data_IF_591185752680
#
_entry.id   IF_591185752680
#
_cell.length_a   1.000
_cell.length_b   1.000
_cell.length_c   1.000
_cell.angle_alpha   90.00
_cell.angle_beta   90.00
_cell.angle_gamma   90.00
#
_symmetry.space_group_name_H-M   'P 1'
#
loop_
_entity.id
_entity.type
_entity.pdbx_description
1 polymer ?
#
# COMPACT_ATOMS: atom_id res chain seq x y z
N UNK A 1 -7.82 49.43 6.14
CA UNK A 1 -8.01 48.36 6.41
C UNK A 1 -6.97 46.90 5.56
N UNK A 2 -6.45 45.99 6.69
CA UNK A 2 -6.01 45.13 6.04
C UNK A 2 -6.79 43.82 5.60
N UNK A 3 -6.28 43.52 4.56
CA UNK A 3 -7.60 42.40 4.14
C UNK A 3 -6.94 40.99 5.23
N UNK A 4 -8.00 40.56 5.94
CA UNK A 4 -7.92 39.11 6.65
C UNK A 4 -7.10 38.20 5.85
N UNK A 5 -5.97 37.97 5.73
CA UNK A 5 -5.29 36.84 5.11
C UNK A 5 -5.94 35.42 5.14
N UNK A 6 -7.31 35.11 4.88
CA UNK A 6 -7.78 34.04 4.97
C UNK A 6 -6.85 32.53 4.74
N UNK A 7 -6.55 32.48 5.86
CA UNK A 7 -5.67 31.45 6.04
C UNK A 7 -6.51 30.28 5.36
N UNK A 8 -5.65 29.39 3.91
CA UNK A 8 -6.21 28.83 3.15
C UNK A 8 -6.38 27.43 3.62
N UNK A 9 -7.11 26.54 4.38
CA UNK A 9 -7.54 25.24 4.67
C UNK A 9 -6.44 24.72 4.05
N UNK A 10 -5.13 23.73 4.53
CA UNK A 10 -4.36 22.83 4.23
C UNK A 10 -5.48 21.83 3.67
N UNK A 11 -5.22 20.79 2.73
CA UNK A 11 -6.06 19.86 2.02
C UNK A 11 -5.21 18.48 3.36
N UNK A 12 -6.33 17.38 3.24
CA UNK A 12 -5.87 16.93 3.97
C UNK A 12 -5.99 15.24 3.39
N UNK A 13 -5.42 13.80 2.75
CA UNK A 13 -5.55 13.15 2.14
C UNK A 13 -5.19 11.60 3.21
N UNK A 14 -5.74 11.04 3.39
CA UNK A 14 -6.00 9.14 3.80
C UNK A 14 -5.41 8.35 2.58
N UNK A 15 -4.23 7.42 3.17
CA UNK A 15 -3.61 6.11 2.37
C UNK A 15 -3.75 5.59 3.28
N UNK A 16 -4.49 4.48 2.92
CA UNK A 16 -4.72 3.20 3.35
C UNK A 16 -3.41 1.89 2.79
N UNK A 17 -2.53 1.83 3.97
CA UNK A 17 -1.01 1.03 3.72
C UNK A 17 -0.89 0.12 4.16
N UNK A 18 -2.33 -0.98 4.21
CA UNK A 18 -2.66 -2.26 4.56
C UNK A 18 -2.66 -3.55 4.04
N UNK A 19 -2.27 -3.41 2.48
CA UNK A 19 -1.71 -4.12 1.51
C UNK A 19 -0.99 -4.85 1.71
N UNK A 20 0.07 -5.80 0.93
CA UNK A 20 1.44 -6.46 0.72
C UNK A 20 2.31 -5.17 0.64
N UNK A 21 3.67 -5.10 1.05
CA UNK A 21 4.53 -3.77 1.55
C UNK A 21 4.79 -3.39 0.21
N UNK A 22 4.67 -4.13 -0.80
CA UNK A 22 4.81 -3.10 -2.49
C UNK A 22 3.76 -1.94 -2.88
N UNK A 23 2.67 -2.24 -2.53
CA UNK A 23 1.85 -1.20 -2.42
C UNK A 23 2.12 0.07 -1.47
N UNK A 24 1.67 -0.79 -0.18
CA UNK A 24 2.15 0.14 0.99
C UNK A 24 3.91 0.96 0.23
N UNK A 25 4.46 0.64 0.05
CA UNK A 25 5.64 1.21 -0.61
C UNK A 25 5.32 2.48 -1.42
N UNK A 26 4.67 1.84 -2.56
CA UNK A 26 4.43 3.27 -3.60
C UNK A 26 3.15 3.94 -3.27
N UNK A 27 2.40 3.49 -1.89
CA UNK A 27 1.47 4.88 -1.61
C UNK A 27 2.77 5.75 -0.95
N UNK A 28 3.63 5.27 0.14
CA UNK A 28 4.33 5.78 0.95
C UNK A 28 5.29 6.87 -0.16
N UNK A 29 6.03 6.53 -1.45
CA UNK A 29 6.25 7.45 -2.40
C UNK A 29 5.67 8.17 -3.02
N UNK A 30 4.28 7.72 -3.51
CA UNK A 30 3.03 8.68 -3.55
C UNK A 30 3.04 10.21 -2.73
N UNK A 31 2.96 9.53 -1.32
CA UNK A 31 3.08 10.83 -0.12
C UNK A 31 3.74 11.96 -0.51
N UNK A 32 4.90 11.15 -0.63
CA UNK A 32 6.08 12.38 -0.66
C UNK A 32 6.31 13.00 -1.91
N UNK A 33 5.69 12.62 -3.16
CA UNK A 33 5.28 13.75 -4.24
C UNK A 33 4.30 14.43 -4.13
N UNK A 34 2.98 13.79 -3.42
CA UNK A 34 2.18 15.23 -3.50
C UNK A 34 2.36 16.15 -2.49
N UNK A 35 3.37 16.04 -1.21
CA UNK A 35 3.68 16.85 -0.61
C UNK A 35 4.63 17.93 -0.89
N UNK A 36 5.53 17.26 -2.21
CA UNK A 36 6.67 18.38 -2.74
C UNK A 36 6.02 19.15 -3.89
N UNK A 37 4.66 18.44 -4.25
CA UNK A 37 3.70 19.44 -5.54
C UNK A 37 3.54 20.63 -4.73
N UNK A 38 2.52 20.56 -3.53
CA UNK A 38 1.57 21.66 -2.81
C UNK A 38 1.35 21.01 -1.15
N UNK A 39 2.10 21.78 -0.31
CA UNK A 39 1.93 21.35 1.18
C UNK A 39 0.70 21.23 1.27
N UNK A 40 0.22 19.62 1.42
CA UNK A 40 -0.78 18.35 1.72
C UNK A 40 -0.71 17.81 3.00
N UNK A 41 -1.44 17.88 4.00
CA UNK A 41 -1.21 17.10 5.10
C UNK A 41 -1.74 15.46 4.24
N UNK A 42 -0.88 14.41 5.02
CA UNK A 42 -1.10 13.12 4.56
C UNK A 42 -1.05 12.32 5.81
N UNK A 43 -1.91 11.92 5.98
CA UNK A 43 -1.86 10.24 6.69
C UNK A 43 -1.54 9.17 6.60
N UNK A 44 -0.87 8.24 6.55
CA UNK A 44 -0.99 7.24 5.76
C UNK A 44 -1.56 6.10 7.23
N UNK A 45 -2.07 5.37 6.73
CA UNK A 45 -2.76 4.06 8.29
C UNK A 45 -2.08 2.88 7.56
N UNK A 46 -0.99 1.99 8.41
CA UNK A 46 -0.49 1.31 8.26
C UNK A 46 -0.44 -0.59 8.92
N UNK A 47 -0.10 -1.32 8.86
CA UNK A 47 -0.32 -1.90 10.14
C UNK A 47 0.87 -1.63 10.60
N UNK A 48 1.12 -2.25 12.09
CA UNK A 48 2.49 -2.83 12.89
C UNK A 48 3.53 -3.21 12.01
N UNK A 49 3.57 -4.01 11.47
CA UNK A 49 4.63 -4.57 10.68
C UNK A 49 4.88 -3.95 9.64
N UNK A 50 4.38 -3.04 9.01
CA UNK A 50 4.73 -1.90 8.29
C UNK A 50 5.48 -0.60 8.76
N UNK A 51 5.05 -0.07 9.72
CA UNK A 51 5.47 1.00 10.47
C UNK A 51 6.68 1.59 10.12
N UNK A 52 7.91 0.63 11.13
CA UNK A 52 9.13 1.07 10.61
C UNK A 52 9.71 1.11 9.48
N UNK A 53 9.19 -0.13 8.51
CA UNK A 53 9.49 0.25 6.94
C UNK A 53 8.86 1.49 6.13
N UNK A 54 7.45 1.65 6.21
CA UNK A 54 7.09 3.13 5.84
C UNK A 54 7.76 4.27 6.46
N UNK A 55 8.26 4.03 7.36
CA UNK A 55 9.26 5.54 8.16
C UNK A 55 10.46 5.30 7.54
N UNK A 56 11.24 4.50 7.21
CA UNK A 56 12.49 4.42 6.57
C UNK A 56 12.37 4.59 4.93
N UNK A 57 11.30 4.24 3.97
CA UNK A 57 11.17 4.76 2.89
C UNK A 57 10.81 6.00 2.69
N UNK A 58 9.86 6.68 3.39
CA UNK A 58 9.62 7.99 3.39
C UNK A 58 10.91 9.14 3.90
N UNK A 59 11.88 8.56 4.89
CA UNK A 59 13.03 9.30 5.02
C UNK A 59 13.64 9.26 3.81
N UNK A 60 14.22 8.24 3.45
CA UNK A 60 14.89 8.02 1.92
C UNK A 60 14.72 9.03 1.22
N UNK A 61 12.78 8.70 0.48
CA UNK A 61 12.22 9.55 -0.35
C UNK A 61 12.47 11.05 -0.13
N UNK A 62 12.37 11.08 1.29
CA UNK A 62 12.53 12.41 1.87
C UNK A 62 14.04 13.22 2.04
N UNK A 63 15.20 12.59 1.90
CA UNK A 63 16.18 12.79 2.10
C UNK A 63 17.02 14.00 1.80
N UNK A 64 16.65 14.83 0.65
CA UNK A 64 16.72 15.88 0.31
C UNK A 64 16.03 17.32 1.00
N UNK A 65 14.67 16.73 1.10
CA UNK A 65 13.38 17.72 1.38
C UNK A 65 13.05 17.23 3.29
N UNK A 66 13.85 17.14 3.89
CA UNK A 66 13.31 16.85 5.28
C UNK A 66 12.06 17.68 6.12
N UNK A 67 12.25 19.02 5.69
CA UNK A 67 11.32 19.82 6.40
C UNK A 67 9.76 19.57 5.93
N UNK A 68 9.49 18.68 4.94
CA UNK A 68 8.18 17.77 4.03
C UNK A 68 7.79 16.92 4.85
N UNK A 69 8.66 16.29 5.33
CA UNK A 69 8.23 15.49 6.38
C UNK A 69 6.85 15.58 6.97
N UNK A 70 7.36 16.66 7.72
CA UNK A 70 6.25 17.50 8.87
C UNK A 70 4.86 17.39 8.10
N UNK A 71 4.86 17.10 6.95
CA UNK A 71 3.01 17.37 6.49
C UNK A 71 2.90 15.56 6.49
N UNK A 72 3.66 14.74 6.77
CA UNK A 72 3.44 13.08 6.52
C UNK A 72 3.65 12.70 7.71
N UNK A 73 2.18 12.19 7.98
CA UNK A 73 1.87 11.36 9.23
C UNK A 73 1.59 9.35 9.44
N UNK A 74 2.74 8.82 9.83
CA UNK A 74 2.04 7.19 9.53
C UNK A 74 1.79 6.86 11.11
N UNK A 75 0.63 6.32 11.10
CA UNK A 75 0.02 5.89 11.71
C UNK A 75 -0.33 4.41 11.82
N UNK A 76 0.17 3.37 12.93
CA UNK A 76 0.02 2.38 12.88
C UNK A 76 -1.25 2.04 13.70
N UNK A 77 -2.15 0.66 12.94
CA UNK A 77 -3.68 0.61 13.36
C UNK A 77 -3.19 -0.81 13.83
N UNK A 78 -4.67 -1.49 14.83
CA UNK A 78 -4.33 -2.92 14.87
C UNK A 78 -4.45 -3.59 13.81
N UNK A 79 -3.66 -4.85 13.59
CA UNK A 79 -3.59 -5.79 12.38
C UNK A 79 -3.45 -7.08 13.00
N UNK A 80 -4.66 -8.54 12.53
CA UNK A 80 -4.36 -9.58 12.87
C UNK A 80 -3.54 -10.67 11.85
N UNK A 81 -3.44 -10.27 10.66
CA UNK A 81 -3.21 -11.11 9.59
C UNK A 81 -2.06 -10.00 8.97
N UNK A 82 -0.86 -10.40 8.77
CA UNK A 82 0.36 -9.96 7.90
C UNK A 82 0.03 -10.89 6.13
N UNK A 83 -0.47 -11.49 6.69
CA UNK A 83 -0.48 -12.16 4.76
C UNK A 83 -1.78 -12.25 4.21
N UNK A 84 -2.68 -12.09 4.73
CA UNK A 84 -4.23 -12.00 3.96
C UNK A 84 -4.64 -11.17 2.80
N UNK A 85 -5.75 -11.40 2.10
CA UNK A 85 -5.92 -10.92 1.04
C UNK A 85 -7.16 -9.48 1.50
N UNK A 86 -7.53 -9.86 3.20
CA UNK A 86 -8.81 -9.12 3.61
C UNK A 86 -8.32 -8.77 5.26
N UNK A 87 -8.10 -8.05 5.75
CA UNK A 87 -8.03 -7.38 7.37
C UNK A 87 -8.87 -7.11 8.15
N UNK A 88 -10.09 -7.84 8.49
CA UNK A 88 -11.44 -7.48 9.08
C UNK A 88 -10.69 -6.42 10.51
N UNK A 89 -9.71 -6.71 11.16
CA UNK A 89 -9.59 -6.27 12.09
C UNK A 89 -8.80 -4.72 12.22
N UNK A 90 -7.93 -4.76 10.71
CA UNK A 90 -7.38 -3.55 10.42
C UNK A 90 -8.49 -2.06 9.96
N UNK A 91 -9.71 -3.20 9.19
CA UNK A 91 -10.92 -2.46 8.70
C UNK A 91 -11.67 -2.09 9.85
N UNK A 92 -12.03 -2.03 10.78
CA UNK A 92 -12.88 -2.39 12.43
C UNK A 92 -11.49 -1.31 12.77
N UNK A 93 -10.92 -1.31 13.08
CA UNK A 93 -9.49 -0.33 13.66
C UNK A 93 -9.96 0.90 13.15
N UNK A 94 -9.44 0.88 11.77
CA UNK A 94 -9.53 1.94 10.79
C UNK A 94 -10.99 3.00 10.68
N UNK A 95 -11.79 1.72 10.93
CA UNK A 95 -13.08 2.60 11.19
C UNK A 95 -13.43 3.47 12.42
N UNK A 96 -12.93 2.90 13.83
CA UNK A 96 -12.98 3.14 14.11
C UNK A 96 -11.91 4.76 14.53
N UNK A 97 -10.90 4.68 13.93
CA UNK A 97 -9.89 6.17 13.84
C UNK A 97 -10.84 7.23 12.77
N UNK A 98 -11.30 6.65 12.36
CA UNK A 98 -11.90 7.26 11.20
C UNK A 98 -12.88 8.18 11.63
N UNK A 99 -13.93 7.78 12.16
CA UNK A 99 -15.05 8.75 13.56
C UNK A 99 -14.55 9.19 14.38
N UNK A 100 -12.94 8.42 14.89
CA UNK A 100 -12.61 9.86 16.15
C UNK A 100 -11.88 11.56 15.00
N UNK A 101 -11.60 11.43 13.29
CA UNK A 101 -11.32 12.04 12.79
C UNK A 101 -12.48 12.78 12.35
N UNK A 102 -13.66 12.44 11.75
CA UNK A 102 -14.98 13.63 11.59
C UNK A 102 -15.39 13.43 12.75
N UNK A 103 -15.25 13.89 14.32
CA UNK A 103 -15.52 13.70 15.61
C UNK A 103 -14.15 15.09 15.66
N UNK A 104 -13.29 15.41 14.60
CA UNK A 104 -12.11 16.68 15.18
C UNK A 104 -11.35 15.69 16.47
N UNK A 105 -11.27 14.52 16.69
CA UNK A 105 -10.33 13.90 17.66
C UNK A 105 -8.76 13.72 17.13
N UNK A 106 -8.42 14.05 18.03
CA UNK A 106 -6.65 13.37 17.76
C UNK A 106 -6.81 11.83 17.85
N UNK A 107 -5.19 11.16 16.91
CA UNK A 107 -5.21 9.63 16.51
C UNK A 107 -4.04 9.40 17.27
N UNK A 108 -4.56 7.92 17.80
CA UNK A 108 -2.99 7.55 18.54
C UNK A 108 -2.63 6.17 17.65
N UNK A 109 -1.41 6.62 17.45
CA UNK A 109 -0.43 5.51 16.76
C UNK A 109 -0.47 3.95 18.02
N UNK A 110 -1.29 2.46 17.63
CA UNK A 110 -1.30 1.69 18.47
C UNK A 110 -0.09 1.01 18.95
N UNK A 111 1.56 0.98 17.80
CA UNK A 111 2.75 0.89 18.31
C UNK A 111 3.31 1.68 19.38
N UNK A 112 3.63 2.99 18.61
CA UNK A 112 4.20 3.92 19.37
C UNK A 112 3.52 4.40 20.56
N UNK A 113 2.52 4.55 20.61
CA UNK A 113 1.11 5.20 21.64
C UNK A 113 1.63 6.79 21.67
N UNK A 114 2.12 6.98 20.46
CA UNK A 114 2.22 8.62 19.91
C UNK A 114 1.00 9.04 19.36
N UNK A 115 0.28 10.29 20.65
CA UNK A 115 -0.93 10.74 19.87
C UNK A 115 -0.94 12.26 18.89
N UNK A 116 -1.38 11.91 17.75
CA UNK A 116 -0.94 12.65 16.38
C UNK A 116 -2.44 13.78 16.31
N UNK A 117 -2.18 15.47 16.52
CA UNK A 117 -2.90 16.03 17.06
C UNK A 117 -4.12 16.02 15.82
N UNK A 118 -5.35 16.33 15.87
CA UNK A 118 -6.69 16.61 14.92
C UNK A 118 -6.34 16.93 13.97
N UNK A 119 -6.33 16.54 12.95
CA UNK A 119 -6.52 17.05 11.35
C UNK A 119 -7.79 17.37 10.71
N UNK A 120 -7.97 18.26 9.73
CA UNK A 120 -9.20 18.74 9.14
C UNK A 120 -9.95 17.12 8.34
N UNK A 121 -11.06 16.81 8.11
CA UNK A 121 -11.71 15.80 7.86
C UNK A 121 -11.13 15.80 6.33
N UNK A 122 -10.74 14.35 6.01
CA UNK A 122 -9.94 13.85 4.51
C UNK A 122 -10.74 14.84 3.40
N UNK A 123 -9.88 14.80 2.35
CA UNK A 123 -10.57 15.41 0.90
C UNK A 123 -10.45 14.39 0.37
N UNK A 124 -9.74 13.15 0.39
CA UNK A 124 -9.60 12.09 0.18
C UNK A 124 -9.09 10.91 0.88
N UNK A 125 -9.70 9.63 0.36
CA UNK A 125 -9.62 8.30 1.27
C UNK A 125 -9.05 7.52 -0.02
N UNK A 126 -7.43 6.87 0.33
CA UNK A 126 -6.75 6.23 -1.07
C UNK A 126 -6.62 5.13 -0.81
N UNK A 127 -7.01 3.50 -1.08
CA UNK A 127 -7.15 2.48 -0.75
C UNK A 127 -6.60 1.53 -2.05
N UNK A 128 -5.26 0.77 -1.88
CA UNK A 128 -4.99 -0.20 -2.54
C UNK A 128 -5.91 -1.62 -2.93
N UNK A 129 -7.04 -2.08 -2.42
CA UNK A 129 -7.65 -2.76 -2.14
C UNK A 129 -9.26 -2.58 -2.18
N UNK A 130 -10.06 -3.79 -3.02
CA UNK A 130 -11.70 -2.69 -3.50
C UNK A 130 -12.01 -3.93 -2.19
N UNK A 131 -12.00 -4.56 -1.34
CA UNK A 131 -12.70 -5.12 -0.40
C UNK A 131 -12.30 -3.68 0.70
N UNK A 132 -11.78 -3.21 0.78
CA UNK A 132 -11.35 -1.98 1.72
C UNK A 132 -12.96 -0.94 1.81
N UNK A 133 -12.90 -0.53 -0.41
CA UNK A 133 -14.03 0.43 -0.74
C UNK A 133 -15.31 -0.21 0.00
N UNK A 134 -15.81 -1.19 -0.36
CA UNK A 134 -17.11 -1.18 0.26
C UNK A 134 -17.46 -1.01 1.58
N UNK A 135 -16.10 -1.70 2.13
CA UNK A 135 -15.89 -1.03 4.30
C UNK A 135 -15.99 0.49 4.16
N UNK A 136 -15.01 0.82 3.48
CA UNK A 136 -15.63 2.46 3.76
C UNK A 136 -16.63 2.91 3.40
N UNK A 137 -17.25 2.55 1.86
CA UNK A 137 -18.61 3.25 1.69
C UNK A 137 -19.45 2.80 2.21
N UNK A 138 -19.84 1.99 3.33
CA UNK A 138 -20.64 1.75 4.42
C UNK A 138 -20.55 3.12 5.28
N UNK A 139 -18.94 2.69 6.01
CA UNK A 139 -18.44 3.98 6.43
C UNK A 139 -19.16 4.94 6.27
N UNK A 140 -19.00 4.96 5.42
CA UNK A 140 -19.23 6.47 4.63
C UNK A 140 -20.38 6.92 4.68
N UNK A 141 -21.53 5.96 4.22
CA UNK A 141 -23.15 6.42 4.01
C UNK A 141 -23.85 6.34 5.47
N UNK A 142 -23.14 5.56 6.58
CA UNK A 142 -23.17 5.76 7.79
C UNK A 142 -22.88 6.85 8.94
N UNK A 143 -22.24 7.45 8.61
CA UNK A 143 -21.64 8.53 9.73
C UNK A 143 -21.94 9.77 8.80
N UNK A 144 -22.12 9.93 7.24
CA UNK A 144 -22.95 10.72 6.63
C UNK A 144 -24.23 10.89 7.05
N UNK A 145 -25.08 10.15 7.29
CA UNK A 145 -26.31 10.33 7.89
C UNK A 145 -26.72 11.28 9.42
N UNK A 146 -25.80 10.45 10.31
CA UNK A 146 -25.34 10.99 11.43
C UNK A 146 -25.04 12.44 11.48
N UNK A 147 -24.01 12.73 10.64
CA UNK A 147 -23.00 14.26 10.25
C UNK A 147 -23.76 15.29 9.71
N UNK A 148 -24.71 14.98 8.80
CA UNK A 148 -25.49 15.75 7.71
C UNK A 148 -26.37 16.09 8.41
N UNK A 149 -27.44 15.37 9.74
CA UNK A 149 -28.02 16.10 10.59
C UNK A 149 -27.40 16.98 11.52
N UNK A 150 -26.42 17.21 11.85
CA UNK A 150 -25.70 17.96 12.74
C UNK A 150 -25.08 18.88 12.44
N UNK A 151 -24.16 18.49 11.11
CA UNK A 151 -23.37 20.07 10.36
C UNK A 151 -23.46 19.37 8.75
N UNK A 152 -24.27 20.20 8.22
CA UNK A 152 -24.73 19.89 6.60
C UNK A 152 -23.39 20.12 5.54
N UNK A 153 -22.79 21.38 6.11
CA UNK A 153 -21.54 21.49 5.17
C UNK A 153 -20.45 21.17 5.08
N UNK A 154 -20.25 19.71 6.05
CA UNK A 154 -19.10 19.37 5.91
C UNK A 154 -18.90 18.23 4.58
N UNK A 155 -17.44 18.46 4.03
CA UNK A 155 -17.40 18.29 2.50
C UNK A 155 -16.99 16.89 2.42
N UNK A 156 -17.94 15.76 1.52
CA UNK A 156 -17.41 13.91 1.19
C UNK A 156 -15.98 13.99 0.83
N UNK A 157 -15.25 13.29 1.58
CA UNK A 157 -14.46 12.42 0.98
C UNK A 157 -14.86 11.89 0.00
N UNK A 158 -13.66 12.25 -1.09
CA UNK A 158 -13.72 11.03 -2.56
C UNK A 158 -12.90 9.71 -1.80
N UNK A 159 -13.40 8.98 -2.38
CA UNK A 159 -13.15 7.41 -2.24
C UNK A 159 -11.97 6.79 -3.38
N UNK A 160 -11.15 6.81 -3.38
CA UNK A 160 -9.94 6.51 -4.41
C UNK A 160 -9.73 5.13 -4.06
N UNK A 161 -9.28 4.30 -5.35
CA UNK A 161 -8.38 3.01 -5.25
C UNK A 161 -7.63 3.22 -5.97
N UNK A 162 -6.25 2.80 -5.21
CA UNK A 162 -4.65 2.82 -5.89
C UNK A 162 -4.94 1.45 -6.59
N UNK A 163 -4.33 1.29 -7.56
CA UNK A 163 -3.87 0.33 -8.53
C UNK A 163 -2.35 0.42 -9.16
N UNK A 164 -1.32 -0.06 -8.67
CA UNK A 164 0.03 -0.24 -9.18
C UNK A 164 0.25 -1.35 -10.36
N UNK A 165 -0.78 -2.02 -9.99
CA UNK A 165 -0.64 -3.36 -11.08
C UNK A 165 -0.24 -3.37 -12.66
N UNK A 166 -0.10 -3.52 -13.56
CA UNK A 166 -0.31 -3.70 -15.35
C UNK A 166 -1.84 -3.89 -15.05
N UNK A 167 -2.73 -3.13 -15.72
CA UNK A 167 -4.38 -3.54 -15.96
C UNK A 167 -4.31 -4.78 -16.39
N UNK A 168 -3.32 -5.90 -17.08
CA UNK A 168 -3.96 -7.02 -17.30
C UNK A 168 -3.84 -7.93 -16.33
N UNK A 169 -3.61 -7.43 -15.17
CA UNK A 169 -3.72 -8.37 -14.02
C UNK A 169 -5.27 -8.02 -13.20
N UNK A 170 -5.72 -6.86 -13.27
CA UNK A 170 -7.28 -6.38 -13.06
C UNK A 170 -8.05 -7.07 -13.91
N UNK A 171 -7.75 -7.17 -15.24
CA UNK A 171 -8.45 -8.04 -16.24
C UNK A 171 -8.86 -9.49 -16.29
N UNK A 172 -6.77 -9.96 -15.58
CA UNK A 172 -6.94 -11.55 -15.15
C UNK A 172 -8.28 -11.67 -14.39
N UNK A 173 -7.67 -11.06 -12.91
CA UNK A 173 -8.47 -11.28 -11.71
C UNK A 173 -9.87 -10.81 -11.62
N UNK A 174 -10.28 -9.74 -12.54
CA UNK A 174 -11.87 -9.29 -12.52
C UNK A 174 -12.45 -9.42 -13.66
N UNK A 175 -11.79 -9.83 -14.65
CA UNK A 175 -12.28 -9.89 -15.85
C UNK A 175 -13.50 -11.10 -15.98
N UNK A 176 -14.09 -11.17 -16.73
CA UNK A 176 -15.38 -12.25 -17.23
C UNK A 176 -14.46 -13.22 -17.78
N UNK A 177 -14.80 -14.53 -17.38
CA UNK A 177 -14.41 -16.30 -18.25
C UNK A 177 -14.02 -16.01 -19.37
N UNK A 178 -15.17 -15.36 -20.05
CA UNK A 178 -15.14 -15.95 -21.64
C UNK A 178 -14.47 -15.30 -22.50
N UNK A 179 -13.70 -13.90 -21.68
CA UNK A 179 -12.61 -12.95 -21.96
C UNK A 179 -11.20 -13.49 -21.02
N UNK A 180 -10.76 -14.54 -20.84
CA UNK A 180 -9.79 -14.64 -20.20
C UNK A 180 -9.33 -14.08 -18.51
N UNK A 181 -10.58 -13.64 -18.03
CA UNK A 181 -10.47 -13.38 -16.74
C UNK A 181 -10.80 -14.69 -15.54
N UNK A 182 -10.51 -14.63 -14.81
CA UNK A 182 -10.88 -16.12 -13.61
C UNK A 182 -12.64 -16.04 -13.70
N UNK A 183 -13.35 -15.38 -14.01
CA UNK A 183 -14.88 -14.76 -13.43
C UNK A 183 -14.58 -14.90 -12.16
N UNK A 184 -16.39 -14.73 -11.72
CA UNK A 184 -16.94 -14.87 -10.01
C UNK A 184 -16.15 -16.07 -9.36
N UNK A 185 -14.81 -15.67 -8.55
CA UNK A 185 -14.56 -16.92 -7.76
C UNK A 185 -15.25 -17.01 -6.62
N UNK A 186 -16.36 -16.11 -6.53
CA UNK A 186 -17.00 -16.21 -5.47
C UNK A 186 -18.09 -17.29 -5.89
N UNK A 187 -18.46 -17.19 -6.85
CA UNK A 187 -19.41 -18.19 -6.88
C UNK A 187 -18.88 -19.20 -6.90
N UNK A 188 -17.98 -19.44 -7.56
CA UNK A 188 -17.24 -21.16 -7.75
C UNK A 188 -17.06 -21.47 -6.71
N UNK A 189 -16.55 -20.40 -5.45
CA UNK A 189 -16.63 -21.15 -4.36
C UNK A 189 -17.95 -21.72 -3.39
N UNK A 190 -18.61 -20.58 -3.94
CA UNK A 190 -20.18 -20.91 -2.95
C UNK A 190 -20.96 -22.82 -3.70
N UNK A 191 -20.58 -22.50 -5.16
CA UNK A 191 -20.77 -23.73 -5.98
C UNK A 191 -20.22 -25.21 -4.89
N UNK A 192 -18.69 -24.70 -4.92
CA UNK A 192 -18.17 -25.87 -4.33
C UNK A 192 -18.11 -25.97 -2.87
N UNK A 193 -18.48 -25.07 -1.84
CA UNK A 193 -18.75 -25.01 -0.86
C UNK A 193 -20.41 -26.33 -0.67
N UNK A 194 -21.15 -25.78 -1.74
CA UNK A 194 -22.27 -26.47 -1.80
C UNK A 194 -22.32 -28.03 -2.04
N UNK A 195 -21.60 -27.92 -3.25
CA UNK A 195 -21.50 -29.56 -3.07
C UNK A 195 -20.35 -30.46 -2.52
N UNK A 196 -19.61 -30.04 -1.43
CA UNK A 196 -19.34 -30.71 -0.61
C UNK A 196 -19.75 -30.22 1.07
N UNK A 197 -20.50 -29.25 1.00
CA UNK A 197 -21.40 -29.62 2.52
C UNK A 197 -21.29 -28.36 3.51
N UNK A 198 -19.76 -27.67 3.07
CA UNK A 198 -18.85 -27.11 4.28
C UNK A 198 -18.87 -25.49 4.00
N UNK A 199 -18.67 -24.50 5.07
CA UNK A 199 -18.53 -23.55 4.85
C UNK A 199 -17.44 -22.84 3.86
N UNK A 200 -18.50 -21.70 2.86
CA UNK A 200 -17.08 -21.13 2.24
C UNK A 200 -15.62 -20.60 2.48
N UNK A 201 -15.82 -20.65 4.28
CA UNK A 201 -14.33 -19.85 4.46
C UNK A 201 -13.70 -21.37 4.35
N UNK A 202 -13.92 -22.75 4.72
CA UNK A 202 -13.33 -23.69 4.60
C UNK A 202 -13.10 -24.05 3.14
N UNK A 203 -13.45 -24.19 1.78
CA UNK A 203 -13.39 -24.28 1.02
C UNK A 203 -12.38 -23.17 0.56
N UNK A 204 -12.37 -21.94 0.89
CA UNK A 204 -11.09 -20.81 0.50
C UNK A 204 -10.12 -20.95 1.53
N UNK A 205 -10.16 -21.30 2.18
CA UNK A 205 -8.93 -22.17 3.20
C UNK A 205 -8.26 -22.96 2.45
N UNK A 206 -8.93 -24.14 2.30
CA UNK A 206 -8.21 -25.23 1.42
C UNK A 206 -7.46 -24.64 0.38
N UNK A 207 -8.10 -24.05 -0.62
CA UNK A 207 -7.45 -23.48 -1.55
C UNK A 207 -6.95 -22.58 -1.25
N UNK A 208 -6.18 -21.96 -0.59
CA UNK A 208 -5.51 -21.38 0.13
C UNK A 208 -4.24 -21.80 0.53
N UNK A 209 -4.75 -22.49 1.12
CA UNK A 209 -3.24 -23.91 1.99
C UNK A 209 -2.68 -24.68 1.36
N UNK A 210 -3.34 -24.76 -0.34
CA UNK A 210 -3.29 -26.12 -1.44
C UNK A 210 -2.24 -24.87 -1.79
N UNK A 211 -2.51 -23.17 -1.98
CA UNK A 211 -1.49 -22.61 -3.17
C UNK A 211 -0.46 -22.45 -2.10
N UNK A 212 -0.05 -21.99 -0.46
CA UNK A 212 0.53 -21.96 0.02
C UNK A 212 1.64 -23.02 0.31
N UNK A 213 1.24 -24.29 0.22
CA UNK A 213 2.03 -25.41 0.12
C UNK A 213 2.76 -25.75 -0.34
N UNK A 214 1.91 -25.10 -1.84
CA UNK A 214 2.54 -25.62 -3.21
C UNK A 214 3.47 -24.33 -3.50
N UNK A 215 3.54 -22.86 -3.08
CA UNK A 215 4.38 -22.31 -3.22
C UNK A 215 6.11 -22.61 -2.98
N UNK A 216 5.99 -23.32 -1.02
CA UNK A 216 6.97 -23.43 -0.80
C UNK A 216 8.02 -24.96 -1.04
N UNK A 217 7.38 -25.47 -2.07
CA UNK A 217 8.27 -26.76 -2.97
C UNK A 217 9.20 -25.95 -4.12
N UNK A 218 10.25 -26.40 -4.01
CA UNK A 218 10.92 -25.61 -5.21
C UNK A 218 10.63 -25.70 -6.59
N UNK A 219 9.20 -26.99 -6.63
CA UNK A 219 8.43 -27.20 -8.35
C UNK A 219 7.53 -26.53 -8.26
N UNK A 220 7.45 -25.07 -8.97
CA UNK A 220 6.48 -24.44 -9.72
C UNK A 220 5.21 -24.82 -10.62
N UNK A 221 5.30 -26.48 -10.88
CA UNK A 221 4.96 -26.96 -12.04
C UNK A 221 3.51 -27.70 -11.77
N UNK A 222 3.13 -28.15 -10.04
CA UNK A 222 1.79 -28.24 -9.63
C UNK A 222 0.86 -27.13 -9.27
N UNK A 223 1.43 -25.94 -8.47
CA UNK A 223 1.29 -24.68 -8.14
C UNK A 223 -0.02 -24.05 -9.35
N UNK A 224 0.61 -24.79 -10.19
CA UNK A 224 0.24 -24.68 -11.72
C UNK A 224 -0.95 -25.10 -11.70
N UNK A 225 -1.42 -26.25 -11.96
CA UNK A 225 -2.50 -27.00 -11.86
C UNK A 225 -3.89 -26.34 -11.05
N UNK A 226 -4.02 -25.65 -9.89
CA UNK A 226 -4.63 -25.02 -9.27
C UNK A 226 -4.76 -23.73 -9.39
N UNK A 227 -3.58 -22.67 -9.66
CA UNK A 227 -3.37 -21.49 -9.81
C UNK A 227 -3.39 -21.48 -11.30
N UNK A 228 -3.57 -22.62 -11.98
CA UNK A 228 -2.43 -22.40 -13.56
C UNK A 228 -4.08 -21.93 -14.49
N UNK A 229 -2.92 -21.02 -15.06
CA UNK A 229 -3.45 -21.18 -16.32
C UNK A 229 -2.61 -20.56 -17.39
N UNK A 230 -1.57 -21.07 -16.87
CA UNK A 230 -0.10 -21.77 -17.32
C UNK A 230 0.28 -22.74 -18.28
N UNK A 231 -0.84 -22.38 -19.27
CA UNK A 231 -0.34 -23.16 -20.72
C UNK A 231 0.39 -21.51 -21.43
N UNK A 232 1.54 -21.30 -22.02
CA UNK A 232 1.48 -20.28 -22.55
C UNK A 232 0.23 -19.68 -23.71
N UNK A 233 -0.45 -19.51 -22.95
CA UNK A 233 -2.26 -18.97 -23.88
C UNK A 233 -1.78 -17.75 -24.29
N UNK A 234 -1.78 -17.24 -25.49
CA UNK A 234 -1.94 -16.20 -25.96
C UNK A 234 -3.06 -15.56 -25.20
N UNK A 235 -3.16 -14.59 -24.39
CA UNK A 235 -4.20 -13.62 -23.88
C UNK A 235 -4.64 -12.53 -24.60
N UNK A 236 -5.72 -12.39 -25.05
CA UNK A 236 -6.23 -11.32 -26.29
C UNK A 236 -7.46 -10.25 -25.78
N UNK A 237 -6.68 -9.49 -24.67
CA UNK A 237 -7.34 -7.86 -23.90
C UNK A 237 -7.93 -7.49 -25.25
N UNK A 238 -9.03 -7.24 -25.25
CA UNK A 238 -9.21 -6.34 -26.14
C UNK A 238 -8.71 -4.33 -25.62
N UNK A 239 -8.42 -4.25 -26.80
CA UNK A 239 -7.35 -2.61 -26.46
C UNK A 239 -5.80 -2.70 -25.80
N UNK A 240 -5.16 -4.16 -26.02
CA UNK A 240 -3.87 -4.44 -25.87
C UNK A 240 -3.33 -5.16 -26.63
N UNK A 241 -1.94 -5.59 -26.60
CA UNK A 241 -1.24 -5.78 -27.76
C UNK A 241 -1.45 -7.91 -27.06
N UNK A 242 -1.44 -8.71 -27.79
CA UNK A 242 -1.48 -10.00 -27.41
C UNK A 242 -0.06 -10.61 -26.51
N UNK A 243 -0.63 -10.70 -25.36
CA UNK A 243 0.18 -10.98 -24.54
C UNK A 243 0.38 -12.42 -24.06
N UNK A 244 1.24 -13.21 -23.50
CA UNK A 244 1.20 -14.39 -22.98
C UNK A 244 0.80 -14.34 -21.45
N UNK A 245 0.15 -15.50 -20.98
CA UNK A 245 -0.35 -15.52 -19.25
C UNK A 245 1.16 -15.42 -18.53
N UNK A 246 2.36 -15.82 -18.98
CA UNK A 246 3.61 -16.07 -18.25
C UNK A 246 4.19 -14.29 -18.21
N UNK A 247 3.59 -13.10 -18.90
CA UNK A 247 4.31 -11.87 -19.30
C UNK A 247 3.54 -11.12 -17.54
N UNK A 248 2.52 -11.70 -17.58
CA UNK A 248 1.87 -10.89 -16.73
C UNK A 248 2.27 -11.13 -15.29
N UNK A 249 3.06 -12.39 -15.61
CA UNK A 249 3.56 -12.33 -13.94
C UNK A 249 4.95 -11.84 -13.43
N UNK A 250 5.55 -11.55 -12.55
CA UNK A 250 6.69 -10.71 -12.16
C UNK A 250 7.72 -12.05 -13.02
N UNK A 251 8.52 -11.83 -14.22
CA UNK A 251 9.57 -12.82 -14.61
C UNK A 251 10.75 -12.78 -13.34
N UNK A 252 10.90 -14.56 -12.91
CA UNK A 252 12.51 -14.25 -11.95
C UNK A 252 13.35 -13.92 -13.12
N UNK A 253 13.62 -13.05 -12.63
CA UNK A 253 15.10 -12.31 -13.15
C UNK A 253 15.89 -13.70 -12.91
N UNK A 254 16.05 -14.22 -13.86
CA UNK A 254 17.36 -14.66 -14.41
C UNK A 254 18.95 -14.05 -14.09
N UNK A 255 19.09 -14.50 -12.95
CA UNK A 255 20.43 -13.93 -12.47
C UNK A 255 21.06 -14.68 -13.76
N UNK A 256 21.92 -13.49 -14.45
CA UNK A 256 22.41 -13.88 -15.42
C UNK A 256 23.74 -15.77 -14.78
N UNK A 257 23.77 -16.23 -15.25
CA UNK A 257 24.53 -17.36 -15.11
C UNK A 257 25.98 -16.80 -14.58
N UNK A 258 26.34 -17.00 -13.26
CA UNK A 258 27.27 -16.61 -12.85
C UNK A 258 28.54 -16.86 -13.41
N UNK A 259 28.69 -15.93 -14.40
CA UNK A 259 30.10 -15.52 -15.44
C UNK A 259 30.78 -14.94 -14.15
N UNK A 260 32.14 -16.28 -14.00
CA UNK A 260 33.09 -15.60 -12.69
C UNK A 260 33.51 -13.75 -13.55
N UNK A 261 32.90 -13.00 -13.06
CA UNK A 261 33.50 -11.72 -13.35
C UNK A 261 35.08 -11.62 -13.36
N UNK A 262 35.53 -11.44 -14.57
CA UNK A 262 36.55 -11.52 -14.63
C UNK A 262 37.51 -10.55 -13.57
N UNK A 263 38.21 -10.59 -12.44
CA UNK A 263 38.63 -10.60 -11.67
C UNK A 263 39.46 -8.66 -12.31
N UNK A 264 38.02 -7.70 -12.37
CA UNK A 264 38.45 -6.54 -12.44
C UNK A 264 39.46 -6.08 -10.74
N UNK A 265 40.72 -6.10 -10.82
CA UNK A 265 41.47 -5.34 -9.92
C UNK A 265 41.19 -4.27 -9.57
N UNK A 266 39.94 -3.55 -8.92
CA UNK A 266 39.86 -2.40 -8.84
C UNK A 266 41.22 -1.76 -7.77
N UNK A 267 42.51 -1.36 -8.52
CA UNK A 267 43.46 -0.85 -7.78
C UNK A 267 42.87 0.33 -7.34
N UNK A 268 41.78 0.19 -6.12
CA UNK A 268 41.63 1.79 -5.29
C UNK A 268 43.02 1.63 -4.26
N UNK A 269 44.17 2.58 -4.82
CA UNK A 269 44.67 3.52 -3.92
C UNK A 269 43.93 4.49 -2.72
N UNK A 270 43.93 3.80 -1.97
CA UNK A 270 43.53 4.76 -1.02
C UNK A 270 44.61 5.47 -0.24
N UNK A 271 44.29 7.39 -1.23
CA UNK A 271 44.92 7.98 -0.76
C UNK A 271 45.33 8.11 0.61
N UNK A 272 46.44 8.09 1.70
CA UNK A 272 46.62 8.81 2.81
C UNK A 272 45.71 9.79 3.29
N UNK A 273 45.44 9.66 4.24
CA UNK A 273 44.76 10.94 4.56
C UNK A 273 45.81 12.43 4.67
N UNK A 274 45.57 13.28 4.20
CA UNK A 274 46.39 14.53 4.70
C UNK A 274 46.56 14.47 5.74
N UNK A 275 48.00 15.03 6.64
CA UNK A 275 48.44 14.94 8.17
C UNK A 275 47.25 16.60 8.15
N UNK A 276 46.88 16.57 9.42
CA UNK A 276 46.33 17.75 9.96
C UNK A 276 47.05 18.94 9.76
N UNK A 277 45.94 20.29 9.39
CA UNK A 277 47.17 21.60 9.43
C UNK A 277 47.86 21.17 11.17
N UNK A 278 48.92 21.84 11.23
CA UNK A 278 49.55 22.28 12.72
C UNK A 278 48.87 23.23 13.47
N UNK A 279 48.31 23.51 15.10
CA UNK A 279 47.72 24.18 15.48
C UNK A 279 48.66 25.62 15.61
N UNK A 280 47.52 26.16 15.08
CA UNK A 280 48.18 28.05 15.11
C UNK A 280 48.15 28.24 16.80
N UNK A 281 49.65 28.32 16.99
CA UNK A 281 49.81 29.12 18.40
C UNK A 281 49.44 30.84 18.06
N UNK A 282 48.29 30.98 19.02
CA UNK A 282 48.12 32.47 19.32
C UNK A 282 49.48 33.42 19.98
N UNK A 283 50.21 34.62 19.45
CA UNK A 283 51.19 35.19 19.94
C UNK A 283 50.44 35.55 21.56
N UNK A 284 51.48 35.53 22.48
CA UNK A 284 51.02 35.91 23.87
C UNK A 284 50.90 37.98 24.03
N UNK A 285 49.85 38.45 24.63
CA UNK A 285 50.35 39.75 24.51
C UNK A 285 49.81 39.81 26.45
#
# INVERSE_FOLDING_TARGET
MRASTAQKKTAHIVLLANAPWTDAKQLCIFATRIVRIRPTHVTIFTSDAFLERAKRELASELAQDAALGTYIRVIALLSDRHHQFVDPVFEADFAKTYRQILADQPVRCIVTGEVHDRLAVPDAIITPKNSTLDALTRLHEQTNDRHRAATPTLPRPKLLVWYSRVPAYLFFFHGPSERGGIGDVRAKVRAEAARKRVPDEEVFEEVSKKAERLSRVRFADEVAQTVSFLESTLLRIPGYEPMYSHEIQPQEATEPPRQPWPRMAYNIRVRPARPSPPPHTSPAR
#
